data_IF_539634538629
#
_entry.id   IF_539634538629
#
_cell.length_a   1.000
_cell.length_b   1.000
_cell.length_c   1.000
_cell.angle_alpha   90.00
_cell.angle_beta   90.00
_cell.angle_gamma   90.00
#
_symmetry.space_group_name_H-M   'P 1'
#
loop_
_entity.id
_entity.type
_entity.pdbx_description
1 polymer ?
#
# COMPACT_ATOMS: atom_id res chain seq x y z
N UNK A 1 26.65 21.92 23.37
CA UNK A 1 24.70 22.21 22.47
C UNK A 1 25.25 22.35 20.98
N UNK A 2 26.08 21.27 20.59
CA UNK A 2 25.88 20.88 19.04
C UNK A 2 24.99 19.93 19.06
N UNK A 3 24.98 18.86 19.99
CA UNK A 3 24.48 17.27 19.82
C UNK A 3 22.87 17.86 19.51
N UNK A 4 22.26 18.80 20.16
CA UNK A 4 20.92 19.31 19.84
C UNK A 4 20.45 19.57 18.41
N UNK A 5 21.68 20.54 17.90
CA UNK A 5 21.65 21.18 16.40
C UNK A 5 22.07 19.97 15.67
N UNK A 6 23.09 19.60 15.47
CA UNK A 6 23.25 18.45 14.63
C UNK A 6 21.87 17.14 14.61
N UNK A 7 21.28 16.71 15.40
CA UNK A 7 20.06 15.99 15.64
C UNK A 7 18.86 16.52 15.24
N UNK A 8 18.52 17.76 14.96
CA UNK A 8 18.02 18.51 14.02
C UNK A 8 17.76 18.59 12.65
N UNK A 9 19.11 19.03 12.48
CA UNK A 9 19.85 18.62 11.10
C UNK A 9 19.57 17.30 10.46
N UNK A 10 19.89 16.67 10.98
CA UNK A 10 19.49 15.24 10.63
C UNK A 10 17.93 14.58 10.72
N UNK A 11 17.51 15.08 11.75
CA UNK A 11 16.05 14.84 11.23
C UNK A 11 15.15 15.58 10.34
N UNK A 12 15.70 16.96 9.71
CA UNK A 12 15.66 17.59 8.39
C UNK A 12 15.76 17.06 7.58
N UNK A 13 16.53 16.50 7.12
CA UNK A 13 17.53 15.68 6.22
C UNK A 13 16.88 14.18 6.17
N UNK A 14 16.45 13.83 6.99
CA UNK A 14 15.64 12.04 6.99
C UNK A 14 14.36 12.81 6.27
N UNK A 15 13.80 13.73 7.48
CA UNK A 15 12.18 14.35 6.34
C UNK A 15 11.94 14.73 5.26
N UNK A 16 13.21 15.43 4.64
CA UNK A 16 13.03 15.55 3.40
C UNK A 16 13.37 14.86 2.18
N UNK A 17 14.27 13.80 2.67
CA UNK A 17 14.33 12.19 1.94
C UNK A 17 13.36 11.67 1.82
N UNK A 18 12.19 11.17 3.05
CA UNK A 18 11.19 10.91 2.46
C UNK A 18 10.33 11.58 2.09
N UNK A 19 10.31 12.98 1.97
CA UNK A 19 9.04 13.79 1.04
C UNK A 19 9.41 13.08 -0.54
N UNK A 20 10.98 13.52 -0.61
CA UNK A 20 11.56 13.66 -1.91
C UNK A 20 11.17 11.61 -2.54
N UNK A 21 11.31 11.28 -1.81
CA UNK A 21 10.72 9.82 -2.09
C UNK A 21 8.53 9.23 -2.64
N UNK A 22 8.34 10.11 -1.61
CA UNK A 22 7.06 10.51 -1.95
C UNK A 22 6.37 10.74 -3.16
N UNK A 23 7.11 11.97 -3.21
CA UNK A 23 7.05 12.61 -4.28
C UNK A 23 7.22 11.66 -5.67
N UNK A 24 8.49 11.58 -5.78
CA UNK A 24 8.62 10.52 -6.84
C UNK A 24 7.92 9.42 -7.34
N UNK A 25 7.26 8.57 -6.23
CA UNK A 25 6.19 7.59 -5.89
C UNK A 25 4.81 7.96 -6.65
N UNK A 26 4.27 9.19 -5.89
CA UNK A 26 3.41 9.72 -6.83
C UNK A 26 3.38 10.30 -7.83
N UNK A 27 4.53 10.87 -8.77
CA UNK A 27 4.72 10.93 -10.00
C UNK A 27 4.57 10.08 -10.66
N UNK A 28 5.45 8.87 -10.36
CA UNK A 28 5.30 7.84 -10.63
C UNK A 28 3.66 6.74 -11.33
N UNK A 29 3.28 6.71 -9.67
CA UNK A 29 1.69 5.96 -10.16
C UNK A 29 0.78 7.25 -10.51
N UNK A 30 1.17 8.73 -10.95
CA UNK A 30 0.27 9.28 -11.91
C UNK A 30 0.11 9.14 -13.16
N UNK A 31 1.64 8.79 -13.39
CA UNK A 31 2.24 8.41 -15.01
C UNK A 31 1.20 7.29 -14.94
N UNK A 32 1.23 6.37 -14.48
CA UNK A 32 1.19 4.83 -14.89
C UNK A 32 -0.51 4.85 -15.05
N UNK A 33 -1.27 5.84 -13.96
CA UNK A 33 -2.59 5.23 -13.60
C UNK A 33 -3.38 6.23 -14.83
N UNK A 34 -2.34 6.63 -16.02
CA UNK A 34 -3.20 7.43 -17.03
C UNK A 34 -4.00 6.22 -18.07
N UNK A 35 -3.37 5.03 -18.18
CA UNK A 35 -3.58 3.83 -18.80
C UNK A 35 -4.32 2.87 -18.23
N UNK A 36 -5.63 2.62 -18.79
CA UNK A 36 -6.57 1.81 -18.35
C UNK A 36 -7.15 0.33 -19.28
N UNK A 37 -6.98 -0.77 -18.53
CA UNK A 37 -6.16 -1.11 -17.97
C UNK A 37 -4.63 -0.36 -17.15
N UNK A 38 -4.51 -0.49 -15.88
CA UNK A 38 -2.92 0.00 -15.27
C UNK A 38 -2.52 -1.77 -14.69
N UNK A 39 -1.72 -2.06 -15.16
CA UNK A 39 -0.85 -3.34 -14.73
C UNK A 39 -0.04 -2.72 -13.56
N UNK A 40 0.33 -3.38 -12.55
CA UNK A 40 1.52 -3.35 -11.61
C UNK A 40 2.74 -3.75 -12.05
N UNK A 41 3.77 -2.42 -11.84
CA UNK A 41 5.08 -2.54 -12.83
C UNK A 41 5.65 -3.49 -11.80
N UNK A 42 5.27 -4.15 -11.33
CA UNK A 42 6.26 -5.29 -10.09
C UNK A 42 5.74 -6.59 -10.78
N UNK A 43 5.48 -6.66 -11.98
CA UNK A 43 5.09 -7.83 -12.82
C UNK A 43 4.39 -9.10 -11.84
N UNK A 44 3.73 -8.71 -10.97
CA UNK A 44 2.84 -9.22 -9.87
C UNK A 44 1.14 -10.01 -11.11
N UNK A 45 0.83 -9.51 -11.92
CA UNK A 45 0.03 -10.34 -13.11
C UNK A 45 -1.42 -9.34 -12.53
N UNK A 46 -1.34 -8.31 -11.79
CA UNK A 46 -2.47 -7.76 -11.30
C UNK A 46 -2.91 -6.17 -12.45
N UNK A 47 -4.14 -6.30 -12.54
CA UNK A 47 -4.14 -5.00 -13.40
C UNK A 47 -5.60 -4.08 -13.02
N UNK A 48 -5.75 -2.77 -12.87
CA UNK A 48 -6.92 -2.53 -11.90
C UNK A 48 -7.26 -1.22 -13.38
N UNK A 49 -8.78 -1.26 -13.02
CA UNK A 49 -10.05 -0.25 -14.49
C UNK A 49 -10.63 0.66 -13.72
N UNK A 50 -11.19 1.68 -14.44
CA UNK A 50 -12.23 2.31 -13.99
C UNK A 50 -11.29 3.63 -13.37
N UNK A 51 -12.16 4.42 -12.84
CA UNK A 51 -12.07 5.69 -11.98
C UNK A 51 -11.05 5.36 -10.75
N UNK A 52 -11.25 4.17 -9.91
CA UNK A 52 -10.16 3.98 -9.15
C UNK A 52 -9.42 3.51 -8.99
N UNK A 53 -8.79 3.44 -10.42
CA UNK A 53 -7.68 2.67 -10.82
C UNK A 53 -6.62 3.23 -10.11
N UNK A 54 -6.19 3.94 -9.79
CA UNK A 54 -5.13 5.03 -9.15
C UNK A 54 -4.99 4.09 -7.82
N UNK A 55 -6.08 4.59 -7.05
CA UNK A 55 -6.02 4.67 -5.47
C UNK A 55 -5.72 2.97 -5.26
N UNK A 56 -6.51 2.28 -6.09
CA UNK A 56 -6.19 0.65 -6.06
C UNK A 56 -4.70 0.54 -6.29
N UNK A 57 -4.47 0.70 -7.40
CA UNK A 57 -2.68 0.19 -7.77
C UNK A 57 -1.60 1.22 -6.25
N UNK A 58 -2.30 2.12 -5.98
CA UNK A 58 -1.52 2.84 -4.80
C UNK A 58 -1.59 1.78 -3.53
N UNK A 59 -2.74 1.62 -3.66
CA UNK A 59 -2.78 0.44 -2.06
C UNK A 59 -2.02 -0.48 -2.24
N UNK A 60 -2.42 -1.71 -3.42
CA UNK A 60 -1.30 -2.24 -3.71
C UNK A 60 -0.24 -2.14 -3.95
N UNK A 61 0.62 -1.37 -4.35
CA UNK A 61 2.32 -1.26 -4.27
C UNK A 61 2.70 -1.21 -3.13
N UNK A 62 1.63 -0.49 -2.07
CA UNK A 62 2.32 0.12 -0.76
C UNK A 62 1.63 -1.30 0.25
N UNK A 63 0.92 -1.80 0.47
CA UNK A 63 0.64 -3.01 1.05
C UNK A 63 -0.15 -4.37 0.39
N UNK A 64 0.15 -4.60 -0.87
CA UNK A 64 0.08 -6.33 -0.86
C UNK A 64 0.87 -6.64 -2.21
N UNK A 65 1.68 -5.65 -2.50
CA UNK A 65 2.68 -6.17 -3.73
C UNK A 65 3.86 -6.87 -3.30
N UNK A 66 4.35 -8.05 -3.40
CA UNK A 66 5.49 -8.50 -2.63
C UNK A 66 5.32 -8.81 -1.34
N UNK A 67 4.25 -8.58 -0.56
CA UNK A 67 4.65 -8.89 0.66
C UNK A 67 3.59 -10.45 0.88
N UNK A 68 3.99 -11.00 2.13
CA UNK A 68 3.87 -12.03 2.30
C UNK A 68 2.04 -11.95 2.90
N UNK A 69 1.12 -12.81 2.90
CA UNK A 69 -0.34 -12.87 3.81
C UNK A 69 0.36 -13.05 5.13
N UNK A 70 -0.20 -12.03 5.62
CA UNK A 70 0.22 -12.02 7.58
C UNK A 70 -1.58 -12.26 8.37
N UNK A 71 -2.28 -12.14 7.83
CA UNK A 71 -3.60 -11.94 8.31
C UNK A 71 -4.40 -13.27 8.00
N UNK A 72 -4.37 -14.43 9.04
CA UNK A 72 -5.31 -15.37 9.23
C UNK A 72 -6.50 -15.40 9.58
N UNK A 73 -7.89 -15.76 8.33
CA UNK A 73 -8.62 -15.81 9.28
C UNK A 73 -9.34 -17.02 9.65
N UNK A 74 -9.97 -16.88 10.84
CA UNK A 74 -10.09 -17.84 12.40
C UNK A 74 -10.83 -18.67 12.12
N UNK A 75 -11.86 -18.20 11.02
CA UNK A 75 -12.86 -19.15 11.10
C UNK A 75 -12.20 -20.52 9.83
N UNK A 76 -11.34 -20.05 8.55
CA UNK A 76 -11.02 -21.08 7.67
C UNK A 76 -9.61 -21.11 7.45
N UNK A 77 -9.13 -20.14 8.07
CA UNK A 77 -7.40 -20.43 7.85
C UNK A 77 -6.53 -19.60 7.00
N UNK A 78 -7.82 -18.85 5.84
CA UNK A 78 -7.09 -18.24 4.42
C UNK A 78 -6.55 -17.26 4.90
N UNK A 79 -5.50 -17.01 4.03
CA UNK A 79 -4.17 -15.64 4.50
C UNK A 79 -4.85 -14.93 3.29
N UNK A 80 -4.07 -13.42 4.08
CA UNK A 80 -4.79 -12.39 3.60
C UNK A 80 -3.22 -11.74 3.33
N UNK A 81 -3.11 -10.92 2.52
CA UNK A 81 -1.64 -9.88 2.75
C UNK A 81 -2.15 -8.42 3.72
N UNK A 82 -3.53 -7.88 3.59
CA UNK A 82 -4.25 -6.91 4.30
C UNK A 82 -5.22 -7.06 5.01
N UNK A 83 -4.86 -6.27 6.13
CA UNK A 83 -6.51 -6.50 7.07
C UNK A 83 -7.97 -6.77 6.80
N UNK A 84 -8.01 -5.09 5.84
CA UNK A 84 -9.32 -4.86 4.79
C UNK A 84 -9.78 -6.14 4.58
N UNK A 85 -8.94 -6.34 3.70
CA UNK A 85 -9.55 -7.55 2.75
C UNK A 85 -9.93 -9.29 3.77
N UNK A 86 -9.11 -9.39 4.39
CA UNK A 86 -9.32 -10.26 5.57
C UNK A 86 -10.80 -10.01 6.52
N UNK A 87 -10.94 -8.77 7.35
CA UNK A 87 -11.99 -8.44 7.51
C UNK A 87 -13.59 -8.19 6.76
N UNK A 88 -13.30 -8.25 5.16
CA UNK A 88 -14.02 -8.57 4.25
C UNK A 88 -14.65 -9.67 4.18
N UNK A 89 -13.37 -10.22 3.83
CA UNK A 89 -13.59 -12.14 3.80
C UNK A 89 -14.78 -12.79 4.83
N UNK A 90 -14.29 -12.06 6.64
CA UNK A 90 -14.89 -12.29 7.35
C UNK A 90 -16.93 -12.29 7.87
N UNK A 91 -16.45 -10.39 7.09
CA UNK A 91 -18.01 -10.03 6.81
C UNK A 91 -18.93 -10.98 5.49
N UNK A 92 -18.18 -11.10 4.11
CA UNK A 92 -19.08 -11.39 3.04
C UNK A 92 -19.29 -13.50 3.38
N UNK A 93 -17.50 -13.73 3.92
CA UNK A 93 -18.11 -15.68 3.97
C UNK A 93 -18.37 -15.94 5.14
N UNK A 94 -18.49 -15.48 6.01
CA UNK A 94 -18.49 -16.02 7.64
C UNK A 94 -19.39 -14.94 8.33
N UNK A 95 -20.05 -14.03 7.45
CA UNK A 95 -20.88 -13.05 8.42
C UNK A 95 -20.57 -12.80 9.85
N UNK A 96 -19.91 -12.45 9.55
CA UNK A 96 -18.61 -11.68 11.07
C UNK A 96 -18.22 -10.16 11.33
N UNK A 97 -18.71 -9.63 11.33
CA UNK A 97 -18.67 -8.43 11.42
C UNK A 97 -17.42 -7.82 13.04
N UNK A 98 -16.05 -7.60 12.68
CA UNK A 98 -15.71 -6.93 13.35
C UNK A 98 -15.63 -5.36 13.23
N UNK A 99 -16.32 -4.66 14.53
CA UNK A 99 -16.59 -3.66 15.15
C UNK A 99 -14.95 -2.56 15.51
#
# INVERSE_FOLDING_TARGET
TDEVFMNAQEAVGAHRDTQEKEEHFNYQLNALAVIDPVECPNNCGRAYKGLHRKNSLKRHLLYDCGKPPQFQCVVCSKRFTNKKSMQYHLAAIHKIINH
#
